data_IF_434577170297
#
_entry.id   IF_434577170297
#
_cell.length_a   1.000
_cell.length_b   1.000
_cell.length_c   1.000
_cell.angle_alpha   90.00
_cell.angle_beta   90.00
_cell.angle_gamma   90.00
#
_symmetry.space_group_name_H-M   'P 1'
#
loop_
_entity.id
_entity.type
_entity.pdbx_description
1 polymer ?
#
# COMPACT_ATOMS: atom_id res chain seq x y z
N UNK A 1 16.84 1.36 -12.84
CA UNK A 1 16.06 2.73 -12.47
C UNK A 1 16.66 3.06 -11.23
N UNK A 2 17.33 2.22 -10.30
CA UNK A 2 18.69 3.03 -9.63
C UNK A 2 19.69 3.63 -10.24
N UNK A 3 20.47 3.33 -11.48
CA UNK A 3 21.28 4.07 -12.54
C UNK A 3 20.68 6.04 -13.26
N UNK A 4 19.31 5.53 -13.16
CA UNK A 4 18.76 6.63 -13.40
C UNK A 4 18.82 7.53 -12.67
N UNK A 5 17.99 7.05 -11.17
CA UNK A 5 17.84 7.92 -10.19
C UNK A 5 18.81 8.19 -9.79
N UNK A 6 20.05 7.85 -9.73
CA UNK A 6 21.58 8.29 -9.21
C UNK A 6 21.69 9.75 -10.29
N UNK A 7 21.54 9.61 -11.89
CA UNK A 7 22.05 10.59 -12.68
C UNK A 7 20.33 12.02 -12.79
N UNK A 8 19.90 11.91 -11.74
CA UNK A 8 18.49 12.89 -11.88
C UNK A 8 19.01 14.08 -11.02
N UNK A 9 18.82 15.25 -11.10
CA UNK A 9 19.00 16.71 -10.66
C UNK A 9 17.76 16.96 -9.56
N UNK A 10 18.31 17.74 -8.32
CA UNK A 10 17.28 18.06 -8.14
C UNK A 10 16.36 19.36 -8.78
N UNK A 11 14.66 19.49 -8.58
CA UNK A 11 13.78 20.20 -8.78
C UNK A 11 14.05 21.47 -8.66
N UNK A 12 13.41 22.64 -8.82
CA UNK A 12 13.69 24.02 -8.38
C UNK A 12 13.14 24.06 -6.95
N UNK A 13 12.34 22.69 -6.72
CA UNK A 13 11.98 22.84 -5.42
C UNK A 13 12.98 22.10 -4.28
N UNK A 14 14.42 21.85 -4.48
CA UNK A 14 15.43 21.17 -4.13
C UNK A 14 15.31 19.75 -3.98
N UNK A 15 13.87 18.96 -4.70
CA UNK A 15 13.71 17.08 -4.25
C UNK A 15 13.86 16.48 -5.58
N UNK A 16 14.56 15.23 -5.35
CA UNK A 16 14.54 14.65 -6.66
C UNK A 16 12.99 13.80 -6.88
N UNK A 17 12.86 14.51 -8.19
CA UNK A 17 11.78 14.17 -8.87
C UNK A 17 11.18 12.85 -9.42
N UNK A 18 10.46 11.85 -8.82
CA UNK A 18 9.71 10.63 -9.81
C UNK A 18 9.58 10.63 -10.85
N UNK A 19 9.16 11.94 -11.26
CA UNK A 19 8.79 12.24 -12.69
C UNK A 19 9.95 12.92 -13.71
N UNK A 20 11.10 12.91 -13.02
CA UNK A 20 12.07 12.82 -13.88
C UNK A 20 12.21 11.22 -14.15
N UNK A 21 12.36 10.34 -13.28
CA UNK A 21 13.02 8.86 -13.72
C UNK A 21 11.99 8.39 -14.53
N UNK A 22 10.32 8.72 -14.44
CA UNK A 22 9.71 7.97 -15.02
C UNK A 22 9.70 8.93 -17.10
N UNK A 23 10.28 10.44 -17.08
CA UNK A 23 10.61 10.63 -17.91
C UNK A 23 11.76 10.17 -18.76
N UNK A 24 12.78 9.68 -18.31
CA UNK A 24 13.74 9.09 -18.77
C UNK A 24 13.87 7.83 -19.30
N UNK A 25 12.50 6.82 -18.55
CA UNK A 25 11.98 5.66 -19.47
C UNK A 25 11.20 5.69 -20.47
N UNK A 26 10.14 6.67 -20.68
CA UNK A 26 9.53 7.19 -21.02
C UNK A 26 10.22 7.67 -23.01
N UNK A 27 11.54 8.28 -22.72
CA UNK A 27 12.50 9.02 -23.76
C UNK A 27 13.16 7.41 -24.24
N UNK A 28 13.44 6.40 -23.25
CA UNK A 28 13.51 5.23 -24.07
C UNK A 28 12.61 3.94 -24.63
N UNK A 29 11.58 4.93 -24.31
CA UNK A 29 10.44 3.41 -25.22
C UNK A 29 10.42 2.31 -24.05
N UNK A 30 10.54 2.60 -22.81
CA UNK A 30 10.51 1.65 -21.76
C UNK A 30 9.79 2.29 -20.92
N UNK A 31 8.68 2.53 -20.65
CA UNK A 31 7.48 3.47 -19.78
C UNK A 31 5.96 2.79 -20.37
N UNK A 32 5.71 1.45 -19.42
CA UNK A 32 4.09 1.25 -19.52
C UNK A 32 3.58 1.87 -18.48
N UNK A 33 2.32 2.43 -18.97
CA UNK A 33 1.28 2.71 -18.33
C UNK A 33 -0.07 1.70 -18.28
N UNK A 34 -0.32 2.03 -16.44
CA UNK A 34 -1.42 1.20 -16.11
C UNK A 34 -2.51 2.21 -15.64
N UNK A 35 -3.76 1.69 -16.44
CA UNK A 35 -4.72 2.80 -16.24
C UNK A 35 -5.90 2.59 -14.91
N UNK A 36 -5.92 2.98 -13.66
CA UNK A 36 -6.78 2.69 -12.88
C UNK A 36 -8.26 3.23 -13.18
N UNK A 37 -8.85 2.14 -13.05
CA UNK A 37 -10.08 1.50 -12.88
C UNK A 37 -10.94 2.33 -12.40
N UNK A 38 -12.09 2.39 -12.26
CA UNK A 38 -13.27 3.03 -11.11
C UNK A 38 -13.36 2.23 -9.95
N UNK A 39 -13.17 3.06 -8.82
CA UNK A 39 -12.74 2.12 -7.25
C UNK A 39 -11.61 2.25 -6.68
N UNK A 40 -10.46 2.81 -7.63
CA UNK A 40 -9.64 3.51 -7.27
C UNK A 40 -9.44 5.00 -6.61
N UNK A 41 -9.06 4.97 -5.57
CA UNK A 41 -8.50 6.37 -5.13
C UNK A 41 -7.06 6.37 -4.91
N UNK A 42 -6.83 7.71 -5.75
CA UNK A 42 -5.13 8.24 -5.41
C UNK A 42 -5.36 8.92 -4.21
N UNK A 43 -4.55 8.71 -3.08
CA UNK A 43 -4.31 10.01 -2.03
C UNK A 43 -3.29 10.16 -2.26
N UNK A 44 -2.52 11.56 -2.13
CA UNK A 44 -1.41 12.00 -1.15
C UNK A 44 -1.37 12.33 0.23
N UNK A 45 -0.18 11.94 0.59
CA UNK A 45 0.47 12.38 2.29
C UNK A 45 1.08 12.97 2.40
N UNK A 46 1.18 14.39 1.32
CA UNK A 46 2.76 14.85 1.94
C UNK A 46 2.35 16.04 2.49
N UNK A 47 0.97 16.27 3.25
CA UNK A 47 1.12 17.08 4.26
C UNK A 47 0.08 16.76 5.32
N UNK A 48 0.42 17.29 6.71
CA UNK A 48 -0.86 17.08 7.41
C UNK A 48 -2.21 16.42 7.58
N UNK A 49 -2.90 17.42 6.46
CA UNK A 49 -4.34 17.74 6.35
C UNK A 49 -4.20 16.84 5.19
N UNK A 50 -3.55 16.60 3.95
CA UNK A 50 -3.83 14.89 2.92
C UNK A 50 -3.65 13.80 3.65
N UNK A 51 -2.51 13.24 4.74
CA UNK A 51 -2.39 12.21 5.61
C UNK A 51 -4.08 12.23 6.31
N UNK A 52 -4.16 13.28 6.78
CA UNK A 52 -5.68 13.29 7.99
C UNK A 52 -6.69 12.67 7.16
N UNK A 53 -7.01 13.12 5.90
CA UNK A 53 -7.94 12.79 4.91
C UNK A 53 -7.86 11.24 4.61
N UNK A 54 -6.05 10.75 4.07
CA UNK A 54 -6.47 9.41 3.65
C UNK A 54 -6.54 8.63 4.94
N UNK A 55 -6.01 9.10 6.06
CA UNK A 55 -6.46 7.99 7.21
C UNK A 55 -7.94 7.84 7.34
N UNK A 56 -8.90 9.20 7.31
CA UNK A 56 -10.05 9.07 7.59
C UNK A 56 -10.80 8.12 6.17
N UNK A 57 -10.29 8.63 5.22
CA UNK A 57 -10.55 7.94 3.64
C UNK A 57 -10.82 6.03 4.53
N UNK A 58 -9.20 5.56 4.79
CA UNK A 58 -8.93 4.18 4.61
C UNK A 58 -9.88 3.80 6.32
N UNK A 59 -10.38 4.28 7.15
CA UNK A 59 -11.18 4.20 8.27
C UNK A 59 -12.24 3.96 8.44
N UNK A 60 -13.03 4.70 7.26
CA UNK A 60 -14.09 4.61 6.48
C UNK A 60 -14.85 3.55 6.30
N UNK A 61 -13.88 3.00 5.35
CA UNK A 61 -13.37 2.11 4.20
C UNK A 61 -13.56 0.96 5.00
N UNK A 62 -12.56 0.59 6.49
CA UNK A 62 -12.26 -0.54 7.18
C UNK A 62 -13.48 -0.77 8.04
N UNK A 63 -14.21 0.42 8.09
CA UNK A 63 -15.36 0.21 9.69
C UNK A 63 -16.64 -0.44 8.33
N UNK A 64 -16.86 0.18 7.17
CA UNK A 64 -18.14 -0.05 7.00
C UNK A 64 -17.59 -1.64 6.25
N UNK A 65 -16.72 -2.05 5.57
CA UNK A 65 -16.71 -3.17 4.71
C UNK A 65 -15.76 -4.63 6.02
N UNK A 66 -15.76 -3.66 7.13
CA UNK A 66 -15.46 -4.94 8.03
C UNK A 66 -13.77 -5.54 7.76
N UNK A 67 -13.59 -4.99 6.67
CA UNK A 67 -11.71 -5.46 5.88
C UNK A 67 -10.86 -4.71 7.13
N UNK A 68 -9.75 -5.18 6.82
CA UNK A 68 -8.47 -4.34 6.86
C UNK A 68 -7.73 -4.18 5.38
N UNK A 69 -7.37 -2.78 5.53
CA UNK A 69 -7.07 -2.56 4.11
C UNK A 69 -5.13 -2.80 3.99
N UNK A 70 -4.33 -3.18 2.99
CA UNK A 70 -3.28 -3.99 2.97
C UNK A 70 -2.94 -4.99 4.33
N UNK A 71 -3.57 -5.30 4.62
CA UNK A 71 -3.24 -6.06 5.71
C UNK A 71 -2.33 -7.53 4.82
N UNK A 72 -1.52 -7.46 5.62
CA UNK A 72 -0.17 -8.39 4.53
C UNK A 72 -0.07 -9.58 5.03
N UNK A 73 -1.10 -10.09 6.10
CA UNK A 73 -0.65 -11.76 6.69
C UNK A 73 -2.41 -12.03 5.85
N UNK A 74 -3.37 -11.16 5.89
CA UNK A 74 -4.54 -11.91 4.87
C UNK A 74 -4.33 -11.83 3.58
N UNK A 75 -2.99 -11.15 2.80
CA UNK A 75 -3.07 -11.27 1.23
C UNK A 75 -2.18 -12.43 1.17
N UNK A 76 -0.85 -12.53 2.16
CA UNK A 76 -0.30 -13.95 2.20
C UNK A 76 -1.12 -15.07 2.31
N UNK A 77 -1.99 -15.40 2.99
CA UNK A 77 -3.18 -16.03 3.33
C UNK A 77 -3.64 -16.75 1.76
N UNK A 78 -4.65 -15.43 1.59
CA UNK A 78 -5.38 -15.65 0.54
C UNK A 78 -4.35 -16.06 -1.13
N UNK A 79 -3.52 -15.72 -0.92
CA UNK A 79 -2.44 -15.94 -2.17
C UNK A 79 -1.74 -17.51 -1.80
N UNK A 80 -2.07 -17.95 -0.57
CA UNK A 80 -1.22 -19.62 -0.33
C UNK A 80 0.21 -19.38 -0.44
N UNK A 81 0.74 -18.06 0.08
CA UNK A 81 2.06 -17.95 0.40
C UNK A 81 2.40 -17.88 2.05
N UNK A 82 1.54 -18.47 2.92
CA UNK A 82 1.10 -18.84 4.24
C UNK A 82 0.23 -19.89 4.33
N UNK A 83 0.20 -20.73 4.98
CA UNK A 83 -1.27 -21.26 5.76
C UNK A 83 -1.38 -20.98 6.72
N UNK A 84 -2.86 -21.78 7.16
CA UNK A 84 -3.61 -21.32 8.27
C UNK A 84 -3.19 -21.53 9.97
N UNK A 85 -1.88 -22.51 10.06
CA UNK A 85 -1.33 -22.21 10.95
C UNK A 85 -0.32 -21.39 11.17
N UNK A 86 0.38 -20.94 10.45
CA UNK A 86 1.06 -19.65 10.02
C UNK A 86 0.26 -18.56 10.47
N UNK A 87 -0.67 -18.23 9.70
CA UNK A 87 -1.34 -17.24 10.34
C UNK A 87 -2.10 -17.13 11.92
N UNK A 88 -2.12 -18.23 11.93
CA UNK A 88 -2.87 -17.93 13.44
C UNK A 88 -1.76 -18.21 14.26
N UNK A 89 -0.35 -18.26 14.25
CA UNK A 89 0.82 -18.37 14.76
C UNK A 89 1.24 -16.49 14.51
N UNK A 90 0.85 -15.73 13.74
CA UNK A 90 0.92 -14.72 13.59
C UNK A 90 0.10 -13.85 14.34
N UNK A 91 -0.98 -14.04 14.09
CA UNK A 91 -2.28 -13.48 15.17
C UNK A 91 -2.15 -13.74 16.22
N UNK A 92 -1.51 -14.34 16.98
CA UNK A 92 -1.24 -14.69 18.58
C UNK A 92 -0.70 -13.31 19.30
N UNK A 93 0.71 -13.12 18.96
CA UNK A 93 1.15 -11.99 19.65
C UNK A 93 0.21 -10.24 20.01
N UNK A 94 -0.60 -10.47 18.83
CA UNK A 94 -1.52 -9.52 18.35
C UNK A 94 -3.30 -9.35 19.14
N UNK A 95 -3.48 -10.83 19.51
CA UNK A 95 -4.74 -10.93 19.76
C UNK A 95 -5.04 -10.41 20.79
N UNK A 96 -4.94 -9.47 21.41
CA UNK A 96 -5.18 -8.32 22.02
C UNK A 96 -6.15 -7.25 21.72
N UNK A 97 -5.17 -6.99 20.48
CA UNK A 97 -6.03 -5.97 19.83
C UNK A 97 -7.26 -5.77 18.82
N UNK A 98 -7.65 -5.00 17.97
CA UNK A 98 -8.53 -5.60 17.53
C UNK A 98 -7.73 -5.76 15.65
N UNK A 99 -6.22 -5.79 15.04
CA UNK A 99 -5.78 -6.28 14.39
C UNK A 99 -5.21 -7.74 14.17
N UNK A 100 -5.32 -8.41 15.29
CA UNK A 100 -4.80 -10.14 16.19
C UNK A 100 -6.15 -10.50 15.93
N UNK A 101 -7.32 -9.78 16.36
CA UNK A 101 -8.65 -10.47 16.19
C UNK A 101 -9.26 -10.61 14.71
N UNK A 102 -9.03 -9.50 14.43
CA UNK A 102 -9.39 -9.83 12.62
C UNK A 102 -8.61 -10.95 12.02
N UNK A 103 -7.41 -10.76 12.19
CA UNK A 103 -6.40 -12.06 11.86
C UNK A 103 -7.43 -13.46 12.14
N UNK A 104 -7.09 -13.79 13.26
CA UNK A 104 -8.07 -15.00 14.24
C UNK A 104 -9.48 -15.29 13.79
N UNK A 105 -10.51 -14.39 12.82
CA UNK A 105 -11.67 -14.39 12.73
C UNK A 105 -11.13 -14.63 11.34
N UNK A 106 -10.34 -14.08 10.02
CA UNK A 106 -10.01 -14.77 9.16
C UNK A 106 -9.74 -16.48 9.19
N UNK A 107 -8.62 -16.60 10.38
CA UNK A 107 -8.50 -18.06 10.19
C UNK A 107 -10.18 -18.57 10.33
N UNK A 108 -10.78 -18.35 10.91
CA UNK A 108 -12.25 -19.19 11.43
C UNK A 108 -13.00 -19.45 9.96
N UNK A 109 -12.36 -18.88 9.05
CA UNK A 109 -13.66 -18.97 7.87
C UNK A 109 -13.16 -20.21 7.09
#
# INVERSE_FOLDING_TARGET
MISIAKGIKPSERGELEITDVNKAYLDKGKLSVELMGRGFAWLDTGTHESLLEASTFIETIEKRQNLKVACLEEIAYRMGYIDKEQLLALAQPLKKNQYGQYLLNLAAE
#
